data_IF_778307290801
#
_entry.id   IF_778307290801
#
_cell.length_a   1.000
_cell.length_b   1.000
_cell.length_c   1.000
_cell.angle_alpha   90.00
_cell.angle_beta   90.00
_cell.angle_gamma   90.00
#
_symmetry.space_group_name_H-M   'P 1'
#
loop_
_entity.id
_entity.type
_entity.pdbx_description
1 polymer ?
#
# COMPACT_ATOMS: atom_id res chain seq x y z
N UNK A 1 9.86 1.45 35.40
CA UNK A 1 8.55 0.76 35.57
C UNK A 1 8.62 -0.04 34.24
N UNK A 2 7.56 -1.29 34.25
CA UNK A 2 7.28 -2.30 33.45
C UNK A 2 6.09 -1.93 32.95
N UNK A 3 5.64 -1.66 31.88
CA UNK A 3 4.28 -1.57 31.48
C UNK A 3 3.94 -3.15 31.17
N UNK A 4 2.50 -3.79 31.18
CA UNK A 4 2.04 -4.69 30.70
C UNK A 4 1.64 -4.90 29.10
N UNK A 5 2.12 -6.37 28.39
CA UNK A 5 1.98 -6.81 27.50
C UNK A 5 0.53 -6.23 26.43
N UNK A 6 -0.77 -6.70 27.76
CA UNK A 6 -1.40 -5.73 27.67
C UNK A 6 -2.15 -4.73 27.81
N UNK A 7 -1.26 -3.96 28.18
CA UNK A 7 -1.38 -2.08 28.27
C UNK A 7 -0.87 -1.88 26.82
N UNK A 8 0.42 -1.90 26.64
CA UNK A 8 1.05 -2.18 25.49
C UNK A 8 0.33 -2.23 24.40
N UNK A 9 -0.45 -3.53 23.99
CA UNK A 9 -1.47 -4.16 22.67
C UNK A 9 -2.33 -2.81 22.68
N UNK A 10 -3.17 -2.52 23.60
CA UNK A 10 -4.38 -1.42 23.68
C UNK A 10 -4.00 -0.48 23.36
N UNK A 11 -3.16 0.16 23.76
CA UNK A 11 -2.22 1.64 23.42
C UNK A 11 -1.54 1.82 21.72
N UNK A 12 -1.43 0.80 21.22
CA UNK A 12 -0.83 0.61 19.99
C UNK A 12 -1.47 1.78 18.97
N UNK A 13 -2.65 1.89 19.08
CA UNK A 13 -3.08 3.00 18.34
C UNK A 13 -2.89 4.11 18.31
N UNK A 14 -2.82 4.53 19.33
CA UNK A 14 -2.43 5.97 19.69
C UNK A 14 -1.12 6.77 20.19
N UNK A 15 -0.41 5.89 19.60
CA UNK A 15 1.09 6.36 19.32
C UNK A 15 1.38 7.69 18.17
N UNK A 16 0.84 7.62 16.98
CA UNK A 16 0.82 8.27 15.94
C UNK A 16 1.12 9.75 16.28
N UNK A 17 1.75 10.13 15.48
CA UNK A 17 2.16 11.91 15.25
C UNK A 17 0.98 12.54 14.11
N UNK A 18 0.74 13.81 13.66
CA UNK A 18 0.24 14.80 13.03
C UNK A 18 0.04 14.10 11.63
N UNK A 19 1.23 13.68 10.84
CA UNK A 19 1.45 13.25 10.07
C UNK A 19 0.73 11.93 9.96
N UNK A 20 0.74 11.02 10.00
CA UNK A 20 0.19 9.72 10.42
C UNK A 20 -1.19 9.76 11.01
N UNK A 21 -1.95 10.82 11.50
CA UNK A 21 -2.99 11.11 11.80
C UNK A 21 -3.92 10.81 10.51
N UNK A 22 -3.31 11.61 9.38
CA UNK A 22 -4.47 11.61 8.08
C UNK A 22 -4.39 10.03 7.38
N UNK A 23 -3.24 9.26 7.53
CA UNK A 23 -3.11 7.87 6.85
C UNK A 23 -4.12 7.00 7.22
N UNK A 24 -4.82 6.91 5.55
CA UNK A 24 -6.02 6.00 5.81
C UNK A 24 -5.30 4.73 6.66
N UNK A 25 -4.16 4.40 6.89
CA UNK A 25 -3.93 3.34 7.43
C UNK A 25 -3.08 3.07 8.63
N UNK A 26 -3.58 2.69 9.55
CA UNK A 26 -2.83 3.18 11.19
C UNK A 26 -2.12 1.99 11.72
N UNK A 27 -1.37 1.60 10.70
CA UNK A 27 0.06 0.86 11.24
C UNK A 27 1.26 1.33 11.63
N UNK A 28 1.44 1.65 12.70
CA UNK A 28 2.36 2.38 13.43
C UNK A 28 3.91 1.04 13.77
N UNK A 29 3.33 -0.10 13.59
CA UNK A 29 4.17 -1.24 14.47
C UNK A 29 4.31 -1.56 12.89
N UNK A 30 5.58 -1.98 11.94
CA UNK A 30 5.96 -2.21 10.74
C UNK A 30 7.55 -2.96 10.57
N UNK A 31 7.72 -3.45 9.96
CA UNK A 31 8.63 -3.48 9.66
C UNK A 31 10.07 -2.40 9.00
N UNK A 32 10.68 -2.41 9.77
CA UNK A 32 11.44 -0.82 9.44
C UNK A 32 13.26 -1.51 9.59
N UNK A 33 13.79 -0.30 8.29
CA UNK A 33 15.37 -0.89 8.42
C UNK A 33 16.11 -0.93 9.51
N UNK A 34 16.54 -2.10 9.62
CA UNK A 34 17.58 -1.98 11.04
C UNK A 34 18.77 -1.72 11.08
N UNK A 35 19.82 -1.47 12.45
CA UNK A 35 20.69 -1.41 13.06
C UNK A 35 21.63 -2.47 11.99
N UNK A 36 22.77 -2.27 11.09
CA UNK A 36 23.71 -2.94 10.66
C UNK A 36 24.11 -4.08 11.34
N UNK A 37 24.37 -3.37 13.08
CA UNK A 37 25.31 -4.24 13.70
C UNK A 37 24.41 -5.46 14.98
N UNK A 38 23.28 -5.27 14.45
CA UNK A 38 22.56 -5.87 15.80
C UNK A 38 23.10 -7.61 14.76
N UNK A 39 22.72 -8.29 16.38
CA UNK A 39 23.36 -9.61 15.58
C UNK A 39 22.16 -10.74 14.94
N UNK A 40 20.99 -10.41 15.31
CA UNK A 40 19.81 -10.75 14.81
C UNK A 40 19.00 -9.69 13.75
N UNK A 41 19.70 -8.89 13.65
CA UNK A 41 18.97 -8.27 12.53
C UNK A 41 18.64 -8.86 10.81
N UNK A 42 17.21 -8.41 10.78
CA UNK A 42 16.74 -9.25 9.64
C UNK A 42 17.07 -8.78 8.17
N UNK A 43 16.15 -7.19 8.37
CA UNK A 43 16.16 -6.08 7.44
C UNK A 43 17.31 -4.87 7.57
N UNK A 44 18.17 -4.74 7.17
CA UNK A 44 19.35 -3.99 6.99
C UNK A 44 19.47 -2.59 6.09
N UNK A 45 18.90 -3.16 5.14
CA UNK A 45 19.11 -2.03 3.88
C UNK A 45 17.41 -1.81 3.84
N UNK A 46 16.88 -0.81 2.18
CA UNK A 46 15.66 -0.99 2.14
C UNK A 46 15.55 -1.81 0.52
N UNK A 47 14.31 -2.25 1.32
CA UNK A 47 13.86 -3.67 0.04
C UNK A 47 14.01 -2.76 -1.33
N UNK A 48 13.97 -1.81 -1.65
CA UNK A 48 14.13 -1.17 -2.87
C UNK A 48 15.82 -1.61 -3.12
N UNK A 49 16.70 -1.57 -2.85
CA UNK A 49 17.75 -1.48 -2.79
C UNK A 49 18.42 -2.99 -2.79
N UNK A 50 17.74 -3.92 -1.72
CA UNK A 50 17.94 -5.29 -1.86
C UNK A 50 17.17 -5.79 -2.98
N UNK A 51 16.43 -6.03 -3.68
CA UNK A 51 15.74 -6.36 -4.79
C UNK A 51 16.25 -5.74 -6.26
N UNK A 52 17.32 -4.71 -6.30
CA UNK A 52 17.90 -3.91 -7.14
C UNK A 52 19.70 -4.39 -7.47
N UNK A 53 19.49 -4.96 -6.29
CA UNK A 53 21.43 -5.50 -6.59
C UNK A 53 21.04 -7.00 -7.51
N UNK A 54 22.47 -6.41 -8.09
CA UNK A 54 22.10 -7.76 -9.36
C UNK A 54 22.72 -8.94 -9.08
N UNK A 55 21.76 -10.00 -9.74
CA UNK A 55 21.85 -11.60 -9.71
C UNK A 55 21.98 -11.85 -8.40
N UNK A 56 21.31 -11.24 -7.16
CA UNK A 56 21.74 -11.90 -5.62
C UNK A 56 20.65 -12.93 -5.39
N UNK A 57 19.38 -13.13 -6.19
CA UNK A 57 18.07 -14.03 -5.92
C UNK A 57 18.60 -14.86 -6.72
N UNK A 58 18.02 -16.05 -6.60
CA UNK A 58 18.17 -17.46 -7.69
C UNK A 58 16.92 -18.41 -7.61
N UNK A 59 16.47 -18.48 -6.43
CA UNK A 59 14.63 -19.19 -6.14
C UNK A 59 13.75 -18.53 -7.56
N UNK A 60 12.72 -19.65 -7.84
CA UNK A 60 11.75 -19.24 -8.63
C UNK A 60 10.76 -18.08 -8.12
N UNK A 61 10.14 -17.32 -8.15
CA UNK A 61 8.99 -16.61 -7.28
C UNK A 61 7.76 -16.61 -8.32
N UNK A 62 6.62 -16.99 -7.60
CA UNK A 62 5.31 -16.07 -8.42
C UNK A 62 4.41 -15.32 -7.44
N UNK A 63 4.60 -14.66 -7.74
CA UNK A 63 3.44 -13.06 -7.45
C UNK A 63 2.18 -13.01 -7.65
N UNK A 64 1.38 -12.31 -7.42
CA UNK A 64 0.09 -11.93 -8.05
C UNK A 64 -0.70 -11.29 -7.13
N UNK A 65 -1.96 -11.17 -8.00
CA UNK A 65 -3.17 -10.29 -6.58
C UNK A 65 -4.29 -10.74 -7.35
N UNK A 66 -5.57 -10.59 -7.27
CA UNK A 66 -7.04 -10.43 -7.87
C UNK A 66 -7.57 -8.63 -8.35
N UNK A 67 -8.46 -8.65 -8.94
CA UNK A 67 -9.08 -7.73 -9.28
C UNK A 67 -9.63 -7.19 -8.59
N UNK A 68 -9.65 -7.04 -7.15
CA UNK A 68 -10.60 -6.75 -6.41
C UNK A 68 -9.72 -6.71 -5.01
N UNK A 69 -8.44 -6.30 -5.16
CA UNK A 69 -7.74 -6.17 -3.49
C UNK A 69 -8.13 -4.98 -2.99
N UNK A 70 -8.27 -4.06 -3.26
CA UNK A 70 -8.78 -2.52 -2.83
C UNK A 70 -9.96 -3.09 -2.20
N UNK A 71 -11.05 -3.81 -2.31
CA UNK A 71 -12.64 -4.10 -1.45
C UNK A 71 -12.07 -4.01 0.08
N UNK A 72 -11.24 -4.77 0.55
CA UNK A 72 -11.26 -4.43 2.25
C UNK A 72 -10.93 -3.09 2.72
N UNK A 73 -9.93 -2.68 1.52
CA UNK A 73 -10.09 -0.94 2.00
C UNK A 73 -11.27 -0.09 1.83
N UNK A 74 -11.83 -0.14 0.65
CA UNK A 74 -12.89 0.23 0.42
C UNK A 74 -14.13 -0.13 1.52
N UNK A 75 -14.03 -1.27 2.18
CA UNK A 75 -15.34 -1.78 3.43
C UNK A 75 -14.62 -1.14 4.48
N UNK A 76 -13.33 -0.42 5.02
CA UNK A 76 -12.60 -0.03 6.28
C UNK A 76 -12.91 1.35 6.23
N UNK A 77 -12.66 1.82 4.59
CA UNK A 77 -12.47 3.41 4.65
C UNK A 77 -14.36 4.19 4.45
N UNK A 78 -15.33 3.25 4.59
CA UNK A 78 -16.95 3.57 3.98
C UNK A 78 -17.43 4.29 4.99
N UNK A 79 -17.11 4.48 6.38
CA UNK A 79 -17.33 6.02 7.05
C UNK A 79 -16.61 6.96 6.81
N UNK A 80 -15.64 7.03 6.24
CA UNK A 80 -14.77 8.21 5.71
C UNK A 80 -14.52 8.40 4.68
N UNK A 81 -15.65 8.20 3.96
CA UNK A 81 -15.16 8.50 2.50
C UNK A 81 -15.35 10.04 2.03
N UNK A 82 -15.75 10.48 3.00
CA UNK A 82 -16.86 11.66 2.27
C UNK A 82 -15.20 12.92 2.84
N UNK A 83 -14.35 12.53 3.53
CA UNK A 83 -13.38 13.11 3.66
C UNK A 83 -12.54 13.40 3.11
N UNK A 84 -12.33 12.00 1.65
CA UNK A 84 -11.21 12.27 0.42
C UNK A 84 -12.08 13.60 -0.54
N UNK A 85 -13.19 13.85 -0.37
CA UNK A 85 -13.61 14.76 -1.72
C UNK A 85 -13.03 16.74 -0.20
N UNK A 86 -13.04 16.41 0.72
CA UNK A 86 -12.54 17.58 1.48
C UNK A 86 -10.90 17.50 1.06
N UNK A 87 -10.30 16.41 1.19
CA UNK A 87 -8.56 16.42 1.00
C UNK A 87 -8.14 15.14 0.22
N UNK A 88 -8.72 15.67 -1.29
CA UNK A 88 -8.05 14.91 -2.73
C UNK A 88 -7.05 14.04 -2.25
N UNK A 89 -5.70 15.12 -2.01
CA UNK A 89 -4.12 14.79 -1.88
C UNK A 89 -4.28 13.52 -0.89
N UNK A 90 -5.55 12.69 -0.34
CA UNK A 90 -5.40 11.60 0.62
C UNK A 90 -5.79 10.28 -0.46
N UNK A 91 -5.84 11.01 -1.56
CA UNK A 91 -6.27 9.64 -2.59
C UNK A 91 -4.71 9.03 -3.59
N UNK A 92 -4.28 9.68 -3.42
CA UNK A 92 -2.28 9.51 -3.62
C UNK A 92 -1.96 8.05 -2.91
N UNK A 93 -1.11 7.43 -3.51
CA UNK A 93 -0.36 5.99 -3.21
C UNK A 93 0.48 5.98 -2.34
N UNK A 94 0.50 5.60 -0.93
CA UNK A 94 1.70 5.72 -0.24
C UNK A 94 2.91 5.42 -0.84
N UNK A 95 3.07 4.81 -2.03
CA UNK A 95 4.53 4.60 -2.93
C UNK A 95 5.33 6.12 -3.03
N UNK A 96 4.49 6.75 -3.43
CA UNK A 96 4.79 8.65 -3.71
C UNK A 96 4.49 9.40 -1.95
N UNK A 97 4.84 9.17 -0.81
CA UNK A 97 4.86 9.89 0.25
C UNK A 97 6.52 10.31 0.22
N UNK A 98 7.38 9.57 0.08
CA UNK A 98 8.66 10.41 -0.32
C UNK A 98 8.88 11.42 -1.01
N UNK A 99 8.10 11.00 -2.26
CA UNK A 99 8.24 11.85 -3.51
C UNK A 99 7.71 13.05 -3.20
N UNK A 100 8.64 14.13 -4.02
CA UNK A 100 8.41 15.79 -3.91
C UNK A 100 7.65 15.95 -4.90
N UNK A 101 6.22 15.89 -4.38
CA UNK A 101 5.16 16.80 -5.54
C UNK A 101 4.56 17.91 -5.12
N UNK A 102 5.20 18.88 -6.29
CA UNK A 102 4.85 20.25 -6.28
C UNK A 102 3.34 20.47 -5.93
N UNK A 103 2.01 19.72 -6.17
CA UNK A 103 1.07 20.22 -6.04
C UNK A 103 0.22 18.41 -5.99
N UNK A 104 0.11 18.30 -4.58
CA UNK A 104 -0.59 16.95 -3.72
C UNK A 104 -1.91 17.10 -4.24
N UNK A 105 -2.69 18.29 -4.14
CA UNK A 105 -4.09 18.59 -4.17
C UNK A 105 -4.53 18.59 -5.47
N UNK A 106 -4.01 19.17 -6.42
CA UNK A 106 -3.87 19.02 -8.10
C UNK A 106 -3.71 17.38 -8.22
N UNK A 107 -2.78 16.76 -7.81
CA UNK A 107 -2.71 15.64 -8.45
C UNK A 107 -3.98 14.63 -7.72
N UNK A 108 -3.97 14.82 -6.84
CA UNK A 108 -5.42 14.01 -5.86
C UNK A 108 -6.63 14.33 -6.80
N UNK A 109 -6.92 15.94 -7.24
CA UNK A 109 -8.32 15.96 -8.28
C UNK A 109 -8.08 15.01 -9.31
N UNK A 110 -6.38 14.94 -9.84
CA UNK A 110 -6.45 14.43 -11.11
C UNK A 110 -6.93 12.41 -11.20
N UNK A 111 -6.51 11.95 -10.09
CA UNK A 111 -6.86 10.80 -9.10
C UNK A 111 -8.50 10.90 -9.47
N UNK A 112 -8.74 11.90 -8.78
CA UNK A 112 -10.51 11.32 -8.16
C UNK A 112 -10.96 11.69 -9.54
N UNK A 113 -10.66 12.33 -10.55
CA UNK A 113 -11.15 12.72 -11.76
C UNK A 113 -11.46 11.22 -12.37
N UNK A 114 -9.86 10.87 -12.56
CA UNK A 114 -10.28 9.33 -13.10
C UNK A 114 -10.78 8.38 -12.71
N UNK A 115 -10.78 8.08 -11.39
CA UNK A 115 -11.44 6.91 -11.39
C UNK A 115 -12.82 7.23 -10.64
N UNK A 116 -13.23 8.48 -10.12
CA UNK A 116 -14.55 8.44 -9.55
C UNK A 116 -15.73 9.85 -11.36
N UNK A 117 -14.79 10.00 -11.96
CA UNK A 117 -15.37 10.82 -13.06
C UNK A 117 -16.04 12.34 -12.40
N UNK A 118 -15.90 13.00 -11.67
CA UNK A 118 -16.53 14.19 -10.76
C UNK A 118 -17.50 13.73 -10.16
N UNK A 119 -17.80 12.91 -9.84
CA UNK A 119 -18.63 12.17 -8.86
C UNK A 119 -18.55 12.45 -7.54
N UNK A 120 -19.00 12.19 -6.37
CA UNK A 120 -18.35 12.33 -4.85
C UNK A 120 -18.16 11.50 -4.39
N UNK A 121 -17.45 10.95 -3.43
CA UNK A 121 -16.64 10.14 -2.93
C UNK A 121 -17.60 9.76 -1.73
N UNK A 122 -18.03 8.43 -2.07
CA UNK A 122 -19.61 8.16 -0.81
C UNK A 122 -20.09 6.92 -1.24
N UNK A 123 -20.86 5.84 -0.86
CA UNK A 123 -21.18 4.51 -0.44
C UNK A 123 -21.78 4.46 -2.20
N UNK A 124 -22.18 5.21 -3.15
CA UNK A 124 -22.52 5.22 -4.24
C UNK A 124 -21.26 4.74 -5.13
N UNK A 125 -20.44 5.34 -4.80
CA UNK A 125 -18.89 5.25 -5.95
C UNK A 125 -17.40 4.10 -4.87
N UNK A 126 -18.69 3.59 -4.01
CA UNK A 126 -17.74 2.40 -2.93
C UNK A 126 -16.67 1.58 -3.77
N UNK A 127 -17.65 1.27 -5.44
CA UNK A 127 -16.98 0.36 -6.10
C UNK A 127 -15.23 1.19 -6.87
N UNK A 128 -15.23 2.73 -7.01
CA UNK A 128 -14.48 3.22 -7.46
C UNK A 128 -13.58 3.22 -6.75
N UNK A 129 -13.75 3.40 -5.39
CA UNK A 129 -12.70 3.27 -4.19
C UNK A 129 -11.97 1.96 -4.06
N UNK A 130 -12.51 0.94 -3.96
CA UNK A 130 -12.29 -0.31 -4.50
C UNK A 130 -11.45 -0.48 -5.71
N UNK A 131 -11.54 -0.27 -6.47
CA UNK A 131 -10.56 -0.35 -8.25
C UNK A 131 -9.58 0.81 -7.87
N UNK A 132 -9.79 2.15 -6.86
CA UNK A 132 -8.28 3.00 -6.63
C UNK A 132 -7.55 2.26 -5.82
N UNK A 133 -8.41 1.88 -4.36
CA UNK A 133 -7.41 1.14 -3.65
C UNK A 133 -6.61 -0.47 -3.98
N UNK A 134 -7.29 -0.52 -5.10
CA UNK A 134 -6.07 -1.73 -5.62
C UNK A 134 -5.15 -1.68 -6.72
N UNK A 135 -5.34 -0.54 -7.32
CA UNK A 135 -4.31 0.01 -8.23
C UNK A 135 -3.10 0.98 -6.86
N UNK A 136 -3.93 1.04 -6.62
CA UNK A 136 -3.03 2.44 -5.84
C UNK A 136 -1.72 1.59 -4.25
N UNK A 137 -2.69 0.64 -3.79
CA UNK A 137 -2.41 0.10 -2.36
C UNK A 137 -1.59 -1.49 -2.48
N UNK A 138 -1.71 -2.27 -3.72
CA UNK A 138 -1.48 -3.28 -4.01
C UNK A 138 -0.83 -3.02 -5.57
N UNK A 139 -1.70 -3.30 -6.68
CA UNK A 139 -1.01 -3.57 -8.10
C UNK A 139 -0.36 -2.74 -8.34
N UNK A 140 0.41 -1.56 -8.22
CA UNK A 140 1.14 -0.83 -8.53
C UNK A 140 2.35 -1.33 -7.96
N UNK A 141 2.49 -1.39 -6.85
CA UNK A 141 3.60 -2.75 -5.68
C UNK A 141 4.66 -4.10 -6.83
N UNK A 142 3.17 -4.61 -7.15
CA UNK A 142 3.44 -5.93 -7.72
C UNK A 142 4.08 -5.59 -9.20
N UNK A 143 3.62 -4.65 -9.75
CA UNK A 143 4.23 -3.83 -11.23
C UNK A 143 5.79 -3.57 -10.85
N UNK A 144 5.88 -2.68 -10.13
CA UNK A 144 6.74 -2.17 -9.46
C UNK A 144 7.80 -3.46 -9.14
N UNK A 145 7.91 -4.48 -9.04
CA UNK A 145 8.64 -5.53 -8.09
C UNK A 145 8.66 -6.25 -9.32
N UNK A 146 8.03 -6.27 -9.69
CA UNK A 146 8.23 -7.58 -10.89
C UNK A 146 8.94 -6.88 -12.13
N UNK A 147 9.10 -5.61 -11.70
CA UNK A 147 10.25 -4.72 -12.95
C UNK A 147 11.38 -4.40 -12.38
N UNK A 148 11.32 -4.65 -11.17
CA UNK A 148 13.04 -4.56 -10.24
C UNK A 148 13.39 -6.26 -10.69
N UNK A 149 12.66 -7.24 -10.42
CA UNK A 149 13.18 -8.87 -10.58
C UNK A 149 13.92 -8.93 -12.34
N UNK A 150 12.50 -8.40 -13.05
CA UNK A 150 13.17 -8.75 -14.48
C UNK A 150 14.12 -8.03 -14.57
N UNK A 151 14.55 -6.81 -14.25
CA UNK A 151 15.90 -5.81 -14.45
C UNK A 151 17.28 -6.28 -14.21
N UNK A 152 16.83 -6.49 -12.51
CA UNK A 152 18.19 -7.00 -12.04
C UNK A 152 18.22 -8.42 -11.40
N UNK A 153 17.56 -9.13 -11.54
CA UNK A 153 17.55 -10.75 -11.07
C UNK A 153 17.54 -11.49 -12.44
N UNK A 154 18.30 -11.83 -13.32
CA UNK A 154 17.93 -12.42 -14.90
C UNK A 154 18.54 -13.75 -14.38
N UNK A 155 18.51 -14.43 -13.15
CA UNK A 155 18.64 -15.86 -13.24
C UNK A 155 16.65 -16.30 -12.25
N UNK A 156 16.58 -15.08 -11.83
CA UNK A 156 14.57 -15.38 -11.34
C UNK A 156 13.99 -16.12 -12.14
N UNK A 157 13.11 -16.90 -12.21
CA UNK A 157 12.27 -17.86 -13.18
C UNK A 157 11.27 -16.82 -12.54
N UNK A 158 10.28 -15.60 -13.06
CA UNK A 158 9.48 -14.66 -12.20
C UNK A 158 8.20 -15.15 -12.75
N UNK A 159 6.89 -15.79 -12.22
CA UNK A 159 5.40 -15.84 -12.71
C UNK A 159 4.73 -15.09 -11.95
N UNK A 160 3.44 -14.48 -12.86
CA UNK A 160 3.10 -12.98 -12.58
C UNK A 160 1.25 -13.56 -12.57
N UNK A 161 0.66 -13.96 -11.95
CA UNK A 161 -0.86 -14.23 -11.91
C UNK A 161 -1.96 -13.03 -11.58
N UNK A 162 -2.95 -12.89 -12.39
CA UNK A 162 -4.04 -12.04 -12.11
C UNK A 162 -5.08 -13.06 -11.64
N UNK A 163 -5.80 -12.78 -10.17
CA UNK A 163 -7.21 -13.54 -10.00
C UNK A 163 -8.24 -12.95 -10.41
N UNK A 164 -9.13 -13.43 -11.20
CA UNK A 164 -9.97 -12.66 -11.33
C UNK A 164 -11.43 -13.54 -11.44
N UNK A 165 -11.61 -14.36 -10.83
CA UNK A 165 -12.99 -15.39 -10.73
C UNK A 165 -13.46 -14.83 -9.52
N UNK A 166 -14.50 -14.75 -9.84
CA UNK A 166 -16.23 -14.13 -8.24
C UNK A 166 -17.18 -15.41 -8.38
N UNK A 167 -17.17 -15.89 -7.80
CA UNK A 167 -18.34 -16.94 -7.98
C UNK A 167 -19.62 -16.97 -7.37
N UNK A 168 -20.60 -17.00 -7.76
CA UNK A 168 -21.96 -16.91 -7.67
C UNK A 168 -22.33 -16.42 -5.91
N UNK A 169 -21.27 -17.49 -4.93
CA UNK A 169 -21.28 -16.96 -3.43
C UNK A 169 -20.87 -16.30 -3.03
N UNK A 170 -19.47 -15.79 -3.54
CA UNK A 170 -19.03 -14.56 -3.25
C UNK A 170 -20.06 -13.00 -2.53
N UNK A 171 -19.64 -12.92 -1.25
CA UNK A 171 -20.51 -11.90 -0.53
C UNK A 171 -19.61 -10.52 -1.22
#
# INVERSE_FOLDING_TARGET
MKASARRIVRLQNFVHNEAEKSQPYKFYFRPVVEVKHALDAIITDRPEDIVKRYDTMTMPIMTGGNTAEGSLTAFMLRGRMKEFDRHPERLISLLLDDAEIPDRVGLGKLIKQFYFGGRKIDKSTIQQLSDLSTDADFLIHQAVTAEWIARNQPRVKHYYYLFSFSGRWSL
#
